data_IF_141443314266
#
_entry.id   IF_141443314266
#
_cell.length_a   1.000
_cell.length_b   1.000
_cell.length_c   1.000
_cell.angle_alpha   90.00
_cell.angle_beta   90.00
_cell.angle_gamma   90.00
#
_symmetry.space_group_name_H-M   'P 1'
#
loop_
_entity.id
_entity.type
_entity.pdbx_description
1 polymer ?
#
# COMPACT_ATOMS: atom_id res chain seq x y z
N UNK A 1 -7.60 11.18 -22.02
CA UNK A 1 -7.51 10.60 -21.28
C UNK A 1 -8.78 10.78 -21.00
N UNK A 2 -10.20 9.95 -21.12
CA UNK A 2 -11.33 10.34 -20.07
C UNK A 2 -11.52 10.00 -18.45
N UNK A 3 -10.35 10.06 -17.74
CA UNK A 3 -10.08 9.26 -16.35
C UNK A 3 -10.03 10.87 -15.40
N UNK A 4 -11.30 10.99 -15.17
CA UNK A 4 -11.44 12.56 -14.78
C UNK A 4 -10.82 12.58 -13.03
N UNK A 5 -10.32 10.81 -12.73
CA UNK A 5 -10.22 10.36 -11.27
C UNK A 5 -8.14 11.02 -11.06
N UNK A 6 -7.47 10.69 -12.33
CA UNK A 6 -6.44 11.53 -12.37
C UNK A 6 -6.21 12.41 -12.58
N UNK A 7 -6.93 13.44 -13.58
CA UNK A 7 -6.98 14.57 -13.60
C UNK A 7 -7.15 15.60 -12.29
N UNK A 8 -7.97 15.30 -11.55
CA UNK A 8 -8.60 15.62 -9.70
C UNK A 8 -7.16 15.31 -9.36
N UNK A 9 -6.26 14.53 -9.29
CA UNK A 9 -5.64 13.92 -8.57
C UNK A 9 -4.05 15.24 -9.31
N UNK A 10 -3.98 15.28 -10.03
CA UNK A 10 -3.20 16.20 -10.94
C UNK A 10 -3.09 17.64 -10.56
N UNK A 11 -4.47 18.17 -10.23
CA UNK A 11 -4.97 19.15 -10.01
C UNK A 11 -5.11 20.09 -8.52
N UNK A 12 -5.65 18.74 -7.65
CA UNK A 12 -5.42 19.32 -6.53
C UNK A 12 -4.56 18.42 -5.08
N UNK A 13 -3.63 18.00 -5.64
CA UNK A 13 -2.88 16.74 -5.33
C UNK A 13 -1.93 16.27 -6.50
N UNK A 14 -1.28 17.25 -6.79
CA UNK A 14 0.19 16.23 -7.45
C UNK A 14 0.71 15.72 -6.96
N UNK A 15 1.73 14.76 -7.46
CA UNK A 15 2.28 13.39 -6.74
C UNK A 15 3.38 13.72 -7.25
N UNK A 16 4.80 14.19 -6.80
CA UNK A 16 6.04 13.96 -7.25
C UNK A 16 6.85 12.26 -6.90
N UNK A 17 8.26 12.38 -7.27
CA UNK A 17 8.90 11.25 -7.08
C UNK A 17 9.53 11.30 -5.54
N UNK A 18 9.18 10.37 -4.97
CA UNK A 18 10.16 10.39 -3.70
C UNK A 18 8.70 11.03 -2.52
N UNK A 19 7.46 11.45 -2.74
CA UNK A 19 6.15 12.02 -2.16
C UNK A 19 5.58 10.41 -1.83
N UNK A 20 4.92 10.80 -0.09
CA UNK A 20 4.20 10.00 0.15
C UNK A 20 2.79 10.67 0.30
N UNK A 21 1.79 9.88 0.50
CA UNK A 21 0.37 10.23 0.27
C UNK A 21 -0.54 9.41 0.40
N UNK A 22 -1.31 9.72 1.54
CA UNK A 22 -2.34 9.41 2.28
C UNK A 22 -3.79 9.51 1.54
N UNK A 23 -4.32 8.55 1.05
CA UNK A 23 -5.87 8.32 0.46
C UNK A 23 -6.93 8.37 1.84
N UNK A 24 -7.63 8.85 2.26
CA UNK A 24 -8.40 8.53 3.18
C UNK A 24 -9.86 7.96 2.61
N UNK A 25 -10.37 7.26 3.09
CA UNK A 25 -11.81 6.95 1.95
C UNK A 25 -12.72 6.29 3.19
N UNK A 26 -13.95 6.35 3.33
CA UNK A 26 -15.02 5.35 4.07
C UNK A 26 -14.99 4.06 3.00
N UNK A 27 -15.52 3.01 3.95
CA UNK A 27 -15.95 1.74 3.53
C UNK A 27 -17.23 1.89 2.38
N UNK A 28 -16.85 1.19 1.12
CA UNK A 28 -17.71 0.96 -0.35
C UNK A 28 -17.65 2.76 -0.94
N UNK A 29 -16.57 3.25 -1.01
CA UNK A 29 -16.22 4.70 -1.37
C UNK A 29 -16.21 4.57 -2.99
N UNK A 30 -15.98 3.22 -3.18
CA UNK A 30 -14.72 3.75 -4.94
C UNK A 30 -13.39 3.14 -4.64
N UNK A 31 -12.72 3.31 -3.19
CA UNK A 31 -11.21 2.91 -3.08
C UNK A 31 -10.31 2.19 -4.02
N UNK A 32 -10.64 0.92 -4.60
CA UNK A 32 -10.51 0.11 -5.21
C UNK A 32 -10.17 0.45 -6.67
N UNK A 33 -11.68 1.30 -7.17
CA UNK A 33 -11.82 1.86 -8.35
C UNK A 33 -10.80 3.08 -8.67
N UNK A 34 -10.62 4.03 -7.24
CA UNK A 34 -9.38 4.82 -7.61
C UNK A 34 -8.08 4.34 -7.56
N UNK A 35 -8.12 3.34 -7.24
CA UNK A 35 -6.35 2.59 -7.04
C UNK A 35 -6.16 1.95 -8.37
N UNK A 36 -7.16 1.38 -8.83
CA UNK A 36 -7.17 1.04 -10.27
C UNK A 36 -6.97 1.89 -11.47
N UNK A 37 -7.33 3.23 -10.98
CA UNK A 37 -7.39 4.28 -12.15
C UNK A 37 -5.85 4.82 -11.98
N UNK A 38 -5.30 4.97 -10.60
CA UNK A 38 -3.87 5.71 -10.25
C UNK A 38 -3.13 4.67 -11.12
N UNK A 39 -3.12 3.29 -10.38
CA UNK A 39 -2.14 2.34 -11.45
C UNK A 39 -2.31 2.66 -12.99
N UNK A 40 -3.13 2.51 -13.47
CA UNK A 40 -3.19 2.78 -14.68
C UNK A 40 -2.40 3.93 -15.36
N UNK A 41 -3.16 5.05 -14.61
CA UNK A 41 -2.35 6.32 -14.88
C UNK A 41 -0.64 6.28 -15.28
N UNK A 42 -0.22 5.76 -13.56
CA UNK A 42 1.09 5.61 -13.59
C UNK A 42 1.37 4.53 -14.78
N UNK A 43 1.49 3.84 -14.89
CA UNK A 43 1.69 2.39 -15.80
C UNK A 43 1.20 3.28 -17.19
N UNK A 44 0.71 4.03 -17.71
CA UNK A 44 0.16 4.49 -19.58
C UNK A 44 1.52 5.60 -19.07
N UNK A 45 1.44 6.76 -18.53
CA UNK A 45 2.58 8.20 -18.35
C UNK A 45 3.90 7.64 -18.03
N UNK A 46 4.18 6.71 -17.00
CA UNK A 46 5.33 5.93 -16.69
C UNK A 46 5.64 4.73 -16.85
N UNK A 47 6.08 4.29 -18.36
CA UNK A 47 6.38 2.99 -18.63
C UNK A 47 7.52 2.33 -17.76
N UNK A 48 8.57 3.15 -17.25
CA UNK A 48 9.74 2.41 -16.90
C UNK A 48 9.60 2.74 -15.20
N UNK A 49 8.83 2.99 -14.99
CA UNK A 49 8.13 2.82 -12.90
C UNK A 49 7.89 1.20 -12.68
N UNK A 50 9.00 0.93 -11.49
CA UNK A 50 8.15 0.19 -11.21
C UNK A 50 6.76 -0.18 -9.85
N UNK A 51 5.89 -0.72 -10.73
CA UNK A 51 4.96 -0.46 -9.89
C UNK A 51 4.69 -1.83 -9.00
N UNK A 52 4.37 -1.39 -7.90
CA UNK A 52 3.75 -2.53 -7.10
C UNK A 52 2.66 -2.11 -6.01
N UNK A 53 1.82 -3.15 -6.22
CA UNK A 53 0.41 -3.21 -5.11
C UNK A 53 0.26 -4.49 -4.63
N UNK A 54 0.48 -3.71 -3.14
CA UNK A 54 0.59 -4.33 -1.70
C UNK A 54 -0.73 -4.61 -1.45
N UNK A 55 -1.66 -5.47 -1.00
CA UNK A 55 -3.12 -5.45 -0.85
C UNK A 55 -2.79 -6.38 0.13
N UNK A 56 -2.92 -5.89 1.76
CA UNK A 56 -3.18 -6.47 3.23
C UNK A 56 -4.28 -6.76 3.96
N UNK A 57 -4.41 -7.89 4.15
CA UNK A 57 -6.29 -8.78 4.66
C UNK A 57 -7.21 -8.08 3.97
N UNK A 58 -7.14 -8.27 2.77
CA UNK A 58 -7.74 -8.29 1.25
C UNK A 58 -8.32 -9.31 1.13
N UNK A 59 -9.85 -9.50 0.82
CA UNK A 59 -10.55 -10.55 0.22
C UNK A 59 -9.59 -11.17 -1.07
N UNK A 60 -9.59 -12.14 -1.54
CA UNK A 60 -9.12 -13.14 -2.50
C UNK A 60 -10.02 -12.93 -3.96
N UNK A 61 -10.96 -12.32 -4.29
CA UNK A 61 -11.75 -11.78 -5.03
C UNK A 61 -11.05 -10.27 -5.42
N UNK A 62 -11.29 -9.40 -4.37
CA UNK A 62 -10.27 -8.21 -4.64
C UNK A 62 -8.98 -8.30 -5.30
N UNK A 63 -8.02 -9.25 -4.79
CA UNK A 63 -6.84 -9.47 -5.03
C UNK A 63 -7.07 -10.09 -6.85
N UNK A 64 -7.69 -11.07 -7.26
CA UNK A 64 -8.02 -11.45 -8.42
C UNK A 64 -8.34 -10.41 -9.30
N UNK A 65 -9.23 -9.47 -8.85
CA UNK A 65 -9.10 -8.51 -9.73
C UNK A 65 -8.27 -7.41 -9.89
N UNK A 66 -7.71 -6.85 -9.11
CA UNK A 66 -6.31 -5.94 -8.89
C UNK A 66 -5.57 -6.56 -9.98
N UNK A 67 -5.01 -8.05 -9.77
CA UNK A 67 -4.21 -8.95 -10.62
C UNK A 67 -4.52 -8.69 -12.07
N UNK A 68 -5.67 -8.77 -12.48
CA UNK A 68 -6.26 -8.46 -14.08
C UNK A 68 -6.37 -7.52 -14.35
N UNK A 69 -6.63 -5.96 -13.69
CA UNK A 69 -7.08 -4.81 -13.92
C UNK A 69 -5.39 -4.23 -13.69
N UNK A 70 -4.49 -4.23 -13.13
CA UNK A 70 -3.44 -3.47 -13.27
C UNK A 70 -1.61 -4.12 -13.87
N UNK A 71 -1.54 -3.44 -14.36
CA UNK A 71 0.20 -3.94 -15.19
C UNK A 71 0.99 -3.10 -13.95
N UNK A 72 1.10 -4.37 -13.62
CA UNK A 72 2.18 -4.44 -12.24
C UNK A 72 2.17 -5.19 -11.41
N UNK A 73 3.68 -5.37 -10.72
CA UNK A 73 3.52 -6.08 -9.92
C UNK A 73 2.53 -6.52 -8.06
N UNK A 74 0.99 -7.39 -8.53
CA UNK A 74 0.29 -7.07 -7.01
C UNK A 74 0.86 -8.55 -6.44
N UNK A 75 1.19 -7.68 -5.06
CA UNK A 75 1.43 -8.50 -3.73
C UNK A 75 0.50 -8.79 -2.95
N UNK A 76 -0.19 -9.82 -2.21
CA UNK A 76 -0.74 -9.96 -1.41
C UNK A 76 -1.38 -11.13 -0.24
N UNK A 77 -1.57 -10.81 0.80
CA UNK A 77 -1.59 -11.72 1.96
C UNK A 77 -3.35 -11.20 2.30
N UNK A 78 -3.53 -12.85 2.39
CA UNK A 78 -5.69 -12.39 2.24
C UNK A 78 -5.69 -12.55 3.73
N UNK A 79 -7.05 -12.35 3.96
CA UNK A 79 -8.12 -11.68 5.15
C UNK A 79 -8.11 -13.47 6.31
N UNK A 80 -7.83 -14.33 5.46
CA UNK A 80 -7.40 -16.00 6.05
C UNK A 80 -5.94 -16.13 6.54
N UNK A 81 -5.19 -15.64 6.05
CA UNK A 81 -3.33 -15.51 6.61
C UNK A 81 -3.64 -14.78 8.10
N UNK A 82 -2.83 -15.58 8.77
CA UNK A 82 -2.44 -14.88 9.95
C UNK A 82 -1.46 -13.71 10.12
N UNK A 83 -1.52 -12.69 11.37
CA UNK A 83 -1.12 -11.04 11.24
C UNK A 83 0.53 -11.13 10.97
N UNK A 84 1.23 -12.38 11.37
CA UNK A 84 2.62 -12.51 11.06
C UNK A 84 2.91 -12.79 9.22
N UNK A 85 1.71 -13.10 8.74
CA UNK A 85 2.09 -13.07 7.60
C UNK A 85 1.88 -12.11 6.24
N UNK A 86 1.22 -11.30 7.03
CA UNK A 86 0.84 -9.72 7.05
C UNK A 86 2.54 -8.78 6.65
N UNK A 87 2.76 -9.16 8.03
CA UNK A 87 3.78 -8.62 8.78
C UNK A 87 5.00 -8.58 7.37
N UNK A 88 4.98 -10.25 7.25
CA UNK A 88 6.03 -10.79 6.58
C UNK A 88 6.18 -10.32 5.15
N UNK A 89 5.04 -10.29 4.25
CA UNK A 89 4.96 -9.92 2.97
C UNK A 89 5.02 -8.56 3.12
N UNK A 90 4.87 -7.51 3.74
CA UNK A 90 4.85 -6.34 3.89
C UNK A 90 6.64 -6.12 3.61
N UNK A 91 7.24 -6.77 5.10
CA UNK A 91 8.57 -6.10 5.28
C UNK A 91 9.14 -6.74 3.39
N UNK A 92 8.70 -7.99 3.02
CA UNK A 92 9.32 -8.08 1.46
C UNK A 92 9.33 -7.26 0.81
N UNK A 93 8.59 -6.82 0.66
CA UNK A 93 8.17 -6.15 -0.32
C UNK A 93 8.89 -4.30 -0.46
N UNK A 94 9.03 -4.26 1.25
CA UNK A 94 9.86 -3.01 1.09
C UNK A 94 11.45 -2.81 0.72
N UNK A 95 11.79 -4.43 1.34
CA UNK A 95 13.04 -4.62 0.87
C UNK A 95 13.57 -4.77 -0.73
N UNK A 96 12.55 -5.60 -1.26
CA UNK A 96 12.88 -5.80 -2.58
C UNK A 96 12.61 -4.22 -3.56
N UNK A 97 11.70 -3.11 -3.25
CA UNK A 97 11.54 -1.83 -3.01
C UNK A 97 12.71 -0.98 -3.00
N UNK A 98 13.43 -0.85 -1.90
CA UNK A 98 15.12 -0.49 -1.77
C UNK A 98 15.92 -0.82 -2.75
N UNK A 99 16.16 -2.56 -3.13
CA UNK A 99 16.93 -3.14 -3.88
C UNK A 99 16.54 -2.43 -5.13
N UNK A 100 15.25 -2.22 -5.82
CA UNK A 100 15.38 -1.80 -7.24
C UNK A 100 15.58 -0.38 -7.15
N UNK A 101 15.59 0.11 -6.06
CA UNK A 101 16.09 2.07 -5.86
C UNK A 101 17.45 2.09 -6.05
N UNK A 102 17.72 1.21 -5.15
CA UNK A 102 19.55 0.55 -5.35
C UNK A 102 20.46 0.56 -6.93
N UNK A 103 19.53 -0.26 -7.93
CA UNK A 103 19.50 -0.23 -8.90
C UNK A 103 18.75 0.66 -9.96
N UNK A 104 18.79 2.20 -9.78
CA UNK A 104 18.50 3.23 -10.28
C UNK A 104 16.60 3.01 -10.50
N UNK A 105 16.33 1.72 -10.26
CA UNK A 105 14.82 2.25 -11.18
C UNK A 105 13.95 3.22 -9.88
N UNK A 106 12.99 3.50 -10.34
CA UNK A 106 11.86 4.34 -9.70
C UNK A 106 10.74 3.28 -9.68
N UNK A 107 10.59 3.46 -8.20
CA UNK A 107 9.35 2.17 -7.62
C UNK A 107 8.49 3.24 -7.14
N UNK A 108 7.06 2.59 -7.53
CA UNK A 108 5.58 3.30 -6.88
C UNK A 108 4.86 2.72 -6.08
N UNK A 109 4.67 2.28 -4.75
CA UNK A 109 4.05 1.05 -4.27
C UNK A 109 2.92 1.79 -3.83
N UNK A 110 1.83 1.08 -4.22
CA UNK A 110 0.33 1.14 -3.60
C UNK A 110 -0.16 0.55 -2.63
N UNK A 111 -0.79 1.01 -1.07
CA UNK A 111 -0.56 0.05 0.10
C UNK A 111 -2.24 0.43 0.20
N UNK A 112 -2.54 -0.99 0.03
CA UNK A 112 -4.44 -0.96 0.86
C UNK A 112 -4.39 -2.08 1.97
N UNK A 113 -4.06 -1.80 2.89
CA UNK A 113 -4.33 -0.57 3.66
C UNK A 113 -3.39 -0.77 4.69
N UNK A 114 -2.97 0.54 4.85
CA UNK A 114 -1.80 1.13 5.92
C UNK A 114 -2.54 0.62 7.26
N UNK A 115 -3.71 0.88 7.69
CA UNK A 115 -4.32 1.11 8.82
C UNK A 115 -4.51 -1.32 9.21
N UNK A 116 -4.64 -1.37 8.02
CA UNK A 116 -4.32 -2.80 8.41
C UNK A 116 -3.22 -3.35 8.65
N UNK A 117 -2.20 -3.30 7.66
CA UNK A 117 -1.38 -3.16 7.96
C UNK A 117 -0.63 -2.81 9.74
N UNK A 118 -1.01 -1.88 9.64
CA UNK A 118 -0.70 -1.44 11.59
C UNK A 118 -1.42 -2.29 12.54
N UNK A 119 -2.66 -3.07 12.04
CA UNK A 119 -2.87 -3.52 12.94
C UNK A 119 -2.55 -5.16 13.08
N UNK A 120 -1.76 -5.66 12.29
CA UNK A 120 -1.13 -6.78 11.97
C UNK A 120 0.15 -6.73 12.71
N UNK A 121 1.12 -5.34 12.46
CA UNK A 121 1.85 -5.25 13.54
C UNK A 121 1.53 -5.52 14.88
N UNK A 122 0.89 -4.66 15.51
CA UNK A 122 0.20 -4.72 17.00
C UNK A 122 -0.06 -5.68 17.49
N UNK A 123 -0.19 -7.32 16.64
CA UNK A 123 -0.73 -8.18 16.92
C UNK A 123 0.22 -9.21 17.19
N UNK A 124 1.58 -8.52 16.60
CA UNK A 124 2.46 -9.67 16.08
C UNK A 124 3.64 -9.34 17.31
N UNK A 125 4.08 -7.90 17.96
CA UNK A 125 4.71 -7.16 18.27
C UNK A 125 4.80 -7.63 20.18
N UNK A 126 5.39 -7.14 20.52
CA UNK A 126 5.26 -8.09 22.05
C UNK A 126 4.80 -6.46 22.66
N UNK A 127 4.20 -6.85 23.32
CA UNK A 127 3.18 -5.65 24.39
C UNK A 127 4.18 -4.90 25.29
N UNK A 128 3.98 -3.39 25.41
CA UNK A 128 4.96 -3.00 25.83
C UNK A 128 4.39 -2.25 27.27
N UNK A 129 3.13 -2.63 27.65
CA UNK A 129 2.37 -2.05 28.18
C UNK A 129 1.50 -1.31 28.55
N UNK A 130 1.89 0.24 27.70
CA UNK A 130 1.17 1.13 26.74
C UNK A 130 0.48 1.10 25.78
N UNK A 131 -0.37 1.96 26.45
CA UNK A 131 -1.56 1.37 25.11
C UNK A 131 -2.33 2.97 24.77
N UNK A 132 -2.03 3.30 23.60
CA UNK A 132 -2.22 4.44 22.49
C UNK A 132 -3.71 4.28 22.35
N UNK A 133 -4.13 5.55 22.45
CA UNK A 133 -5.91 5.61 21.92
C UNK A 133 -6.50 5.04 20.70
N UNK A 134 -7.35 4.02 20.85
CA UNK A 134 -7.92 2.93 20.21
C UNK A 134 -7.34 1.82 20.28
N UNK A 135 -6.70 1.65 21.37
CA UNK A 135 -5.97 0.20 21.13
C UNK A 135 -4.96 -0.57 20.83
N UNK A 136 -3.86 0.50 20.49
CA UNK A 136 -2.88 0.23 19.65
C UNK A 136 -1.79 0.09 20.85
N UNK A 137 -1.17 -0.87 21.10
CA UNK A 137 0.37 -0.16 21.52
C UNK A 137 1.48 0.46 21.22
N UNK A 138 1.96 1.17 21.87
CA UNK A 138 2.69 2.13 21.34
C UNK A 138 3.98 1.83 20.54
N UNK A 139 4.48 0.06 21.11
CA UNK A 139 5.51 -0.35 20.11
C UNK A 139 5.31 -0.56 18.67
N UNK A 140 3.92 -0.75 18.29
CA UNK A 140 3.65 -1.59 17.21
C UNK A 140 3.99 -0.56 15.89
N UNK A 141 3.28 0.94 16.14
CA UNK A 141 3.63 1.68 15.27
C UNK A 141 4.83 2.30 14.87
N UNK A 142 5.88 1.70 15.65
CA UNK A 142 7.20 1.89 14.78
C UNK A 142 7.81 1.09 13.39
N UNK A 143 7.54 0.11 13.51
CA UNK A 143 7.75 -0.45 12.20
C UNK A 143 6.68 -0.22 11.52
N UNK A 144 5.47 0.16 11.28
CA UNK A 144 5.14 0.33 10.38
C UNK A 144 4.56 2.14 9.77
N UNK A 145 5.22 3.05 10.96
CA UNK A 145 6.26 4.20 10.80
C UNK A 145 7.56 4.15 9.91
N UNK A 146 8.28 3.29 10.32
CA UNK A 146 9.56 2.94 9.03
C UNK A 146 9.40 2.48 7.82
N UNK A 147 8.28 1.84 7.79
CA UNK A 147 7.67 1.20 6.21
C UNK A 147 7.02 2.57 5.73
N UNK A 148 6.58 3.46 6.23
CA UNK A 148 6.20 4.48 5.41
C UNK A 148 7.00 5.60 5.06
N UNK A 149 8.22 5.23 6.36
CA UNK A 149 9.18 6.54 6.01
C UNK A 149 10.14 5.70 4.89
N UNK A 150 10.41 4.66 4.31
CA UNK A 150 11.88 3.89 4.05
C UNK A 150 12.09 4.85 2.58
#
# INVERSE_FOLDING_TARGET
TEDITGRILDLMAPQGKGQRSLIVSPPKAGKTMMMQQIASAITYNHPDVHLIVLLVDERPEEVTEMQRTVRGEVVSSTFDEPAARHVQVAEMVIERAKRLVEHKKDVVILLDSITRLARAYNNVVPSSGKVLTGGVDANALHRPKRFFGA
#
